data_IF_576772218206
#
_entry.id   IF_576772218206
#
_cell.length_a   1.000
_cell.length_b   1.000
_cell.length_c   1.000
_cell.angle_alpha   90.00
_cell.angle_beta   90.00
_cell.angle_gamma   90.00
#
_symmetry.space_group_name_H-M   'P 1'
#
loop_
_entity.id
_entity.type
_entity.pdbx_description
1 polymer ?
#
# COMPACT_ATOMS: atom_id res chain seq x y z
N UNK A 1 10.84 0.47 -2.23
CA UNK A 1 8.97 0.20 -3.01
C UNK A 1 9.34 -1.08 -4.14
N UNK A 2 8.49 -1.83 -4.07
CA UNK A 2 8.85 -3.40 -5.06
C UNK A 2 7.59 -3.00 -6.39
N UNK A 3 7.60 -2.89 -6.84
CA UNK A 3 6.63 -2.97 -8.59
C UNK A 3 6.34 -4.30 -9.20
N UNK A 4 5.44 -5.39 -9.00
CA UNK A 4 5.25 -6.51 -9.05
C UNK A 4 4.08 -6.41 -10.20
N UNK A 5 4.31 -6.63 -11.16
CA UNK A 5 2.81 -6.99 -12.21
C UNK A 5 3.62 -7.78 -13.49
N UNK A 6 2.91 -8.43 -14.14
CA UNK A 6 2.71 -9.63 -15.44
C UNK A 6 2.95 -8.80 -16.27
N UNK A 7 4.47 -8.82 -17.13
CA UNK A 7 4.59 -8.22 -18.46
C UNK A 7 4.84 -8.50 -19.18
N UNK A 8 3.77 -9.74 -19.24
CA UNK A 8 3.80 -11.05 -20.55
C UNK A 8 2.29 -10.78 -21.32
N UNK A 9 1.23 -10.22 -20.24
CA UNK A 9 -0.11 -9.92 -21.08
C UNK A 9 -0.40 -9.23 -21.60
N UNK A 10 0.26 -7.61 -21.44
CA UNK A 10 -0.04 -6.76 -21.80
C UNK A 10 -0.37 -6.66 -23.83
N UNK A 11 -0.91 -5.41 -24.27
CA UNK A 11 -1.19 -5.24 -25.55
C UNK A 11 0.35 -4.19 -25.73
N UNK A 12 1.54 -5.07 -25.52
CA UNK A 12 2.66 -4.42 -26.05
C UNK A 12 2.93 -4.15 -27.20
N UNK A 13 2.93 -2.97 -27.45
CA UNK A 13 2.63 -2.09 -29.38
C UNK A 13 4.22 -2.89 -29.75
N UNK A 14 4.46 -3.41 -30.95
CA UNK A 14 5.64 -4.06 -31.45
C UNK A 14 6.74 -2.95 -31.00
N UNK A 15 6.81 -1.67 -30.80
CA UNK A 15 7.72 -0.83 -30.29
C UNK A 15 8.69 -1.23 -29.56
N UNK A 16 9.96 -1.44 -30.10
CA UNK A 16 11.19 -1.93 -29.43
C UNK A 16 11.75 -0.50 -28.00
N UNK A 17 10.65 0.53 -28.04
CA UNK A 17 11.02 1.72 -26.98
C UNK A 17 10.01 1.97 -25.71
N UNK A 18 8.82 1.04 -25.65
CA UNK A 18 7.76 1.74 -24.29
C UNK A 18 7.53 0.44 -23.48
N UNK A 19 8.77 -0.72 -23.46
CA UNK A 19 8.42 -1.47 -22.25
C UNK A 19 7.86 -1.03 -21.57
N UNK A 20 8.25 0.17 -20.64
CA UNK A 20 7.23 1.08 -19.61
C UNK A 20 5.68 1.04 -20.02
N UNK A 21 4.61 0.71 -21.05
CA UNK A 21 3.75 1.12 -21.24
C UNK A 21 2.49 -0.90 -20.89
N UNK A 22 3.64 -1.70 -21.39
CA UNK A 22 3.18 -3.35 -21.10
C UNK A 22 2.65 -3.68 -19.73
N UNK A 23 3.84 -3.11 -18.61
CA UNK A 23 3.25 -3.37 -17.19
C UNK A 23 1.56 -2.43 -16.61
N UNK A 24 1.14 -1.57 -17.20
CA UNK A 24 0.21 -1.11 -16.68
C UNK A 24 -0.72 -1.46 -17.78
N UNK A 25 -0.94 -2.12 -18.59
CA UNK A 25 -2.38 -2.85 -19.61
C UNK A 25 -2.40 -4.18 -19.39
N UNK A 26 -3.86 -4.53 -19.35
CA UNK A 26 -4.12 -5.72 -19.29
C UNK A 26 -4.07 -6.35 -21.21
N UNK A 27 -4.14 -7.87 -21.38
CA UNK A 27 -4.02 -8.13 -22.80
C UNK A 27 -5.09 -8.03 -23.83
N UNK A 28 -6.17 -7.24 -23.40
CA UNK A 28 -7.35 -6.64 -24.08
C UNK A 28 -7.08 -5.13 -24.45
N UNK A 29 -6.04 -4.40 -23.81
CA UNK A 29 -5.65 -2.85 -23.72
C UNK A 29 -6.30 -1.75 -23.04
N UNK A 30 -6.96 -3.13 -21.73
CA UNK A 30 -7.67 -2.26 -20.73
C UNK A 30 -6.30 -1.83 -19.26
N UNK A 31 -6.67 -0.63 -18.77
CA UNK A 31 -5.67 -0.67 -17.47
C UNK A 31 -5.69 -1.78 -16.87
N UNK A 32 -4.35 -2.19 -16.45
CA UNK A 32 -4.76 -2.62 -14.87
C UNK A 32 -5.43 -1.80 -13.70
N UNK A 33 -5.94 -2.87 -12.69
CA UNK A 33 -6.00 -2.25 -11.72
C UNK A 33 -4.77 -1.79 -10.47
N UNK A 34 -4.80 -0.75 -9.96
CA UNK A 34 -3.40 -0.38 -9.07
C UNK A 34 -3.71 -0.35 -7.64
N UNK A 35 -2.56 -0.79 -7.18
CA UNK A 35 -3.01 -1.86 -5.31
C UNK A 35 -1.51 -1.04 -5.13
N UNK A 36 -1.75 -0.04 -4.01
CA UNK A 36 -0.85 0.05 -3.39
C UNK A 36 -0.82 0.07 -2.04
N UNK A 37 0.08 -0.90 -1.31
CA UNK A 37 0.26 -1.64 -0.17
C UNK A 37 1.35 -0.76 0.83
N UNK A 38 1.40 -0.74 2.09
CA UNK A 38 2.44 -0.26 2.92
C UNK A 38 2.75 -0.83 4.23
N UNK A 39 3.98 -1.63 4.87
CA UNK A 39 3.99 -1.24 6.06
C UNK A 39 4.94 -0.30 6.94
N UNK A 40 5.09 -1.09 8.12
CA UNK A 40 6.27 -0.07 9.07
C UNK A 40 5.80 1.10 8.89
N UNK A 41 4.57 2.04 9.12
CA UNK A 41 4.52 3.23 9.13
C UNK A 41 4.98 3.36 10.86
N UNK A 42 4.67 2.41 11.88
CA UNK A 42 5.20 2.80 13.08
C UNK A 42 6.73 1.63 13.17
N UNK A 43 7.67 2.19 13.73
CA UNK A 43 8.63 0.95 13.61
C UNK A 43 8.41 -0.15 14.35
N UNK A 44 7.53 -0.13 15.56
CA UNK A 44 7.64 -1.08 16.48
C UNK A 44 6.63 -2.36 16.28
N UNK A 45 5.78 -1.78 15.16
CA UNK A 45 4.81 -2.96 14.33
C UNK A 45 5.63 -3.86 13.35
N UNK A 46 6.35 -4.47 14.12
CA UNK A 46 6.90 -5.65 12.95
C UNK A 46 6.11 -6.49 11.81
N UNK A 47 4.97 -7.01 12.62
CA UNK A 47 4.51 -7.80 12.03
C UNK A 47 3.62 -7.37 10.90
N UNK A 48 3.69 -5.81 10.59
CA UNK A 48 3.13 -5.15 9.84
C UNK A 48 4.09 -4.85 8.43
N UNK A 49 5.47 -4.82 8.77
CA UNK A 49 6.47 -4.76 7.95
C UNK A 49 6.45 -6.53 7.55
N UNK A 50 6.52 -7.20 8.30
CA UNK A 50 6.65 -8.75 7.71
C UNK A 50 5.22 -8.93 6.61
N UNK A 51 3.96 -8.41 7.21
CA UNK A 51 2.92 -9.02 6.83
C UNK A 51 3.28 -8.47 4.80
N UNK A 52 3.64 -7.25 4.88
CA UNK A 52 3.89 -6.41 3.72
C UNK A 52 5.28 -7.14 2.58
N UNK A 53 6.31 -7.58 3.36
CA UNK A 53 6.96 -8.32 2.91
C UNK A 53 6.39 -10.07 2.46
N UNK A 54 6.21 -10.66 2.83
CA UNK A 54 5.21 -11.71 2.70
C UNK A 54 4.26 -11.65 1.65
N UNK A 55 3.64 -10.80 1.23
CA UNK A 55 2.55 -10.29 0.56
C UNK A 55 3.32 -10.51 -0.94
N UNK A 56 4.53 -9.51 -0.93
CA UNK A 56 5.68 -9.17 -2.02
C UNK A 56 6.15 -10.66 -2.79
N UNK A 57 6.41 -11.69 -1.65
CA UNK A 57 7.02 -12.53 -1.57
C UNK A 57 6.12 -14.03 -2.13
N UNK A 58 4.96 -13.79 -1.66
CA UNK A 58 3.82 -14.80 -2.62
C UNK A 58 3.72 -14.44 -3.59
N UNK A 59 3.41 -13.28 -4.38
CA UNK A 59 3.06 -13.16 -5.60
C UNK A 59 4.66 -13.22 -6.68
N UNK A 60 5.75 -12.87 -5.58
CA UNK A 60 7.37 -13.40 -6.68
C UNK A 60 6.79 -14.78 -6.55
N UNK A 61 7.45 -15.80 -5.53
CA UNK A 61 7.09 -16.78 -5.70
C UNK A 61 5.99 -17.55 -6.84
N UNK A 62 4.74 -17.12 -6.71
CA UNK A 62 3.78 -17.65 -7.22
C UNK A 62 3.69 -17.69 -8.59
N UNK A 63 4.53 -16.51 -9.06
CA UNK A 63 4.67 -16.10 -10.87
C UNK A 63 5.73 -16.97 -10.80
N UNK A 64 7.08 -17.34 -10.34
CA UNK A 64 8.26 -17.98 -10.51
C UNK A 64 7.48 -19.35 -10.59
N UNK A 65 6.81 -20.27 -9.97
CA UNK A 65 6.46 -21.15 -9.95
C UNK A 65 5.21 -21.60 -10.75
N UNK A 66 4.58 -20.68 -11.47
CA UNK A 66 3.57 -20.37 -12.15
C UNK A 66 2.02 -21.00 -11.92
N UNK A 67 1.96 -20.59 -10.93
CA UNK A 67 0.92 -20.21 -9.98
C UNK A 67 -0.33 -19.71 -10.81
N UNK A 68 -1.64 -20.32 -10.93
CA UNK A 68 -2.79 -19.69 -11.77
C UNK A 68 -3.10 -18.83 -11.25
N UNK A 69 -3.84 -18.77 -9.82
CA UNK A 69 -4.43 -17.78 -9.17
C UNK A 69 -3.45 -16.64 -9.00
N UNK A 70 -2.19 -16.50 -8.95
CA UNK A 70 -1.10 -15.47 -8.83
C UNK A 70 -1.06 -15.21 -10.18
N UNK A 71 -0.89 -15.73 -11.44
CA UNK A 71 -0.63 -15.63 -13.05
C UNK A 71 -2.46 -14.57 -13.07
N UNK A 72 -3.16 -14.96 -12.78
CA UNK A 72 -4.67 -14.41 -13.18
C UNK A 72 -4.56 -13.04 -12.62
N UNK A 73 -4.44 -13.02 -11.04
CA UNK A 73 -4.00 -11.37 -10.00
C UNK A 73 -3.15 -10.35 -11.07
N UNK A 74 -1.97 -10.79 -11.22
CA UNK A 74 -1.02 -10.05 -11.73
C UNK A 74 -1.27 -10.02 -13.20
N UNK A 75 -2.04 -10.54 -13.90
CA UNK A 75 -2.61 -10.36 -15.86
C UNK A 75 -3.10 -9.21 -15.19
N UNK A 76 -4.35 -8.48 -14.28
CA UNK A 76 -5.08 -7.79 -14.10
C UNK A 76 -4.70 -6.57 -13.29
N UNK A 77 -3.41 -6.64 -12.29
CA UNK A 77 -3.19 -6.03 -11.23
C UNK A 77 -1.56 -5.38 -11.45
N UNK A 78 -1.64 -4.20 -10.99
CA UNK A 78 -0.54 -3.93 -10.84
C UNK A 78 -0.42 -3.75 -8.91
N UNK A 79 0.90 -4.39 -8.49
CA UNK A 79 0.71 -3.87 -7.20
C UNK A 79 2.19 -3.18 -6.89
N UNK A 80 2.02 -2.36 -5.76
CA UNK A 80 3.26 -1.23 -5.37
C UNK A 80 3.29 -1.40 -3.91
N UNK A 81 4.51 -2.45 -3.36
CA UNK A 81 4.75 -2.67 -2.58
C UNK A 81 5.82 -1.49 -1.67
N UNK A 82 5.33 -1.08 -0.56
CA UNK A 82 6.56 -0.24 0.60
C UNK A 82 6.86 -0.95 1.29
N UNK A 83 7.75 -1.71 1.54
CA UNK A 83 7.74 -3.06 2.86
C UNK A 83 7.33 -2.73 4.00
N UNK A 84 8.49 -1.26 4.13
CA UNK A 84 8.80 -0.40 5.67
C UNK A 84 9.45 0.66 5.16
N UNK A 85 7.89 1.56 5.61
CA UNK A 85 8.19 3.48 5.39
C UNK A 85 9.40 3.58 6.57
N UNK A 86 9.49 3.08 8.07
CA UNK A 86 9.90 3.61 8.96
C UNK A 86 10.81 2.86 9.20
N UNK A 87 12.33 2.96 8.58
CA UNK A 87 13.37 1.98 9.03
C UNK A 87 14.41 2.43 9.98
N UNK A 88 14.28 3.29 10.94
CA UNK A 88 15.09 3.76 11.39
C UNK A 88 14.29 3.45 12.75
N UNK A 89 12.92 3.51 13.16
CA UNK A 89 11.99 3.41 14.23
C UNK A 89 12.12 1.90 14.20
N UNK A 90 11.99 0.88 13.28
CA UNK A 90 11.79 -0.21 13.29
C UNK A 90 13.16 -1.22 13.67
N UNK A 91 14.47 0.40 13.43
CA UNK A 91 15.96 -0.75 14.22
C UNK A 91 15.93 -0.46 15.27
N UNK A 92 15.39 0.72 16.10
CA UNK A 92 15.26 1.15 17.58
C UNK A 92 13.80 0.51 18.32
N UNK A 93 13.15 -0.13 17.79
CA UNK A 93 12.18 -0.99 17.98
C UNK A 93 11.26 0.40 18.47
N UNK A 94 10.96 1.42 18.14
CA UNK A 94 10.29 2.27 18.01
C UNK A 94 9.10 2.39 17.16
N UNK A 95 8.14 3.25 18.47
CA UNK A 95 6.94 4.03 17.01
C UNK A 95 7.14 4.94 16.03
N UNK A 96 8.13 5.78 17.11
CA UNK A 96 8.43 6.94 15.88
C UNK A 96 9.35 6.99 14.95
N UNK A 97 9.70 7.60 14.24
CA UNK A 97 10.86 7.91 13.37
C UNK A 97 12.21 8.69 14.66
N UNK A 98 13.09 8.43 14.10
CA UNK A 98 14.48 9.24 14.68
C UNK A 98 14.79 10.38 14.73
N UNK A 99 13.50 11.36 14.10
CA UNK A 99 13.16 12.58 14.84
C UNK A 99 11.68 12.70 16.17
N UNK A 100 11.40 11.77 16.68
CA UNK A 100 10.63 11.18 17.46
C UNK A 100 9.11 11.76 17.12
N UNK A 101 8.94 11.60 15.71
CA UNK A 101 7.36 11.91 14.91
C UNK A 101 6.86 10.57 14.48
N UNK A 102 5.46 10.94 14.91
CA UNK A 102 4.26 9.40 14.70
C UNK A 102 4.02 9.91 13.01
N UNK A 103 4.81 9.02 12.06
CA UNK A 103 4.79 9.05 10.47
C UNK A 103 3.45 9.24 9.83
N UNK A 104 2.21 8.52 11.21
CA UNK A 104 1.42 8.15 10.51
C UNK A 104 0.40 9.43 11.47
N UNK A 105 1.13 10.22 11.06
CA UNK A 105 0.23 11.69 11.57
C UNK A 105 0.99 12.62 11.11
N UNK A 106 1.74 12.35 9.98
CA UNK A 106 3.00 13.51 9.55
C UNK A 106 2.34 13.75 8.16
N UNK A 107 1.22 12.93 7.63
CA UNK A 107 0.17 13.77 6.31
C UNK A 107 -0.47 15.49 5.98
N UNK A 108 -0.69 15.23 5.19
CA UNK A 108 -1.19 17.17 5.43
C UNK A 108 -2.71 17.04 5.87
N UNK A 109 -3.66 15.71 5.20
CA UNK A 109 -4.80 16.04 5.38
C UNK A 109 -5.39 16.15 7.23
N UNK A 110 -5.92 17.49 7.25
CA UNK A 110 -5.94 17.60 8.78
C UNK A 110 -4.88 17.33 9.75
N UNK A 111 -3.76 17.84 9.23
CA UNK A 111 -2.64 17.85 10.24
C UNK A 111 -3.19 18.62 11.40
N UNK A 112 -2.27 18.19 12.36
CA UNK A 112 -2.05 18.79 14.06
C UNK A 112 -3.23 18.92 14.23
N UNK A 113 -4.24 18.00 13.72
CA UNK A 113 -5.77 18.92 14.58
C UNK A 113 -6.21 17.56 15.90
N UNK A 114 -5.23 16.53 15.96
CA UNK A 114 -5.15 15.99 17.06
C UNK A 114 -4.26 16.18 18.07
N UNK A 115 -4.71 16.36 19.09
CA UNK A 115 -3.68 16.53 20.32
C UNK A 115 -3.03 15.77 20.63
N UNK A 116 -2.01 15.37 21.65
CA UNK A 116 -0.60 15.17 22.05
C UNK A 116 -0.33 13.43 21.23
N UNK A 117 -0.38 13.78 20.25
CA UNK A 117 0.10 12.95 18.94
C UNK A 117 1.73 14.00 18.33
N UNK A 118 2.34 13.28 18.17
CA UNK A 118 3.67 13.94 17.45
C UNK A 118 3.87 13.99 16.06
N UNK A 119 2.98 14.93 15.81
CA UNK A 119 2.70 15.18 14.44
C UNK A 119 3.88 15.34 13.19
N UNK A 120 5.05 15.74 14.05
CA UNK A 120 5.94 16.71 13.28
C UNK A 120 6.14 18.31 13.32
N UNK A 121 6.89 18.72 12.57
CA UNK A 121 6.64 20.84 12.97
C UNK A 121 6.05 21.29 11.88
N UNK A 122 5.59 20.28 10.62
CA UNK A 122 4.57 20.56 9.93
C UNK A 122 4.21 19.57 9.32
N UNK A 123 3.12 19.50 8.19
CA UNK A 123 2.61 18.39 7.44
C UNK A 123 4.06 18.09 6.48
N UNK A 124 4.39 16.49 6.43
CA UNK A 124 5.03 15.86 5.29
C UNK A 124 6.80 16.94 5.84
N UNK A 125 7.22 17.12 7.21
CA UNK A 125 8.14 17.40 8.39
C UNK A 125 9.08 16.26 7.72
N UNK A 126 9.00 15.30 7.32
CA UNK A 126 9.50 13.78 7.36
C UNK A 126 10.15 13.47 6.26
N UNK A 127 11.29 13.35 6.31
CA UNK A 127 11.45 12.49 4.93
C UNK A 127 10.78 11.47 4.31
N UNK A 128 10.26 10.34 5.30
CA UNK A 128 9.56 8.93 5.18
C UNK A 128 8.34 9.29 4.62
N UNK A 129 7.39 10.33 4.99
CA UNK A 129 6.19 10.64 4.34
C UNK A 129 6.38 11.51 3.34
N UNK A 130 7.44 12.65 3.19
CA UNK A 130 6.98 13.35 1.54
C UNK A 130 7.57 12.54 0.60
N UNK A 131 8.62 11.59 0.41
CA UNK A 131 8.73 10.78 -0.21
C UNK A 131 7.67 9.67 -0.33
N UNK A 132 7.17 9.32 0.66
CA UNK A 132 5.70 8.34 0.53
C UNK A 132 4.40 9.34 -0.68
N UNK A 133 4.47 10.44 0.15
CA UNK A 133 3.17 11.20 -0.45
C UNK A 133 4.03 11.73 -2.10
N UNK A 134 5.14 11.93 -2.38
CA UNK A 134 5.62 12.18 -3.64
C UNK A 134 5.31 10.73 -4.97
N UNK A 135 5.00 9.55 -3.88
CA UNK A 135 5.05 8.48 -4.40
C UNK A 135 3.51 8.27 -4.61
N UNK A 136 3.19 8.46 -4.08
CA UNK A 136 1.65 8.55 -4.06
C UNK A 136 0.61 9.26 -5.45
N UNK A 137 1.51 10.35 -5.23
CA UNK A 137 0.81 11.64 -6.51
C UNK A 137 1.53 11.67 -7.26
N UNK A 138 2.87 11.09 -7.81
CA UNK A 138 3.27 11.31 -9.18
C UNK A 138 3.38 9.94 -9.65
N UNK A 139 3.48 8.67 -8.97
CA UNK A 139 3.78 7.24 -9.03
C UNK A 139 2.43 6.08 -9.45
N UNK A 140 1.79 6.23 -8.44
CA UNK A 140 0.34 5.74 -8.21
C UNK A 140 -0.99 6.58 -8.09
N UNK A 141 -1.10 7.96 -9.02
CA UNK A 141 -2.45 9.00 -8.63
C UNK A 141 -3.30 8.51 -8.69
N UNK A 142 -3.93 7.42 -9.72
CA UNK A 142 -5.08 7.08 -9.95
C UNK A 142 -5.03 5.13 -9.34
N UNK A 143 -4.55 5.05 -7.87
CA UNK A 143 -4.73 3.67 -7.25
C UNK A 143 -6.10 3.51 -6.66
N UNK A 144 -6.76 2.45 -7.09
CA UNK A 144 -7.74 1.62 -7.04
C UNK A 144 -7.75 1.67 -5.78
N UNK A 145 -6.98 1.11 -5.10
CA UNK A 145 -6.73 -0.04 -3.53
C UNK A 145 -5.70 0.61 -2.51
N UNK A 146 -5.71 1.34 -1.64
CA UNK A 146 -4.72 1.28 -0.45
C UNK A 146 -4.69 0.90 0.15
N UNK A 147 -3.51 0.12 0.99
CA UNK A 147 -3.71 -0.70 2.05
C UNK A 147 -2.74 -0.41 2.58
N UNK A 148 -2.33 0.04 4.55
CA UNK A 148 -1.86 0.02 5.23
C UNK A 148 -1.79 -0.58 6.08
N UNK A 149 -0.39 -1.69 6.81
CA UNK A 149 -0.37 -2.69 7.28
C UNK A 149 0.06 -2.20 8.50
N UNK A 150 -0.48 -2.30 9.58
CA UNK A 150 -0.15 -1.75 11.19
C UNK A 150 -0.67 -3.20 12.04
N UNK A 151 -0.24 -3.06 13.36
CA UNK A 151 -0.36 -4.07 14.35
C UNK A 151 -1.09 -3.65 15.55
N UNK A 152 -1.07 -4.24 16.42
CA UNK A 152 -1.64 -4.11 17.43
C UNK A 152 -3.22 -4.28 18.23
N UNK A 153 -3.97 -4.60 17.30
CA UNK A 153 -5.56 -5.04 17.29
C UNK A 153 -5.69 -5.88 16.31
N UNK A 154 -6.41 -6.52 15.81
CA UNK A 154 -7.21 -7.37 14.97
C UNK A 154 -8.55 -6.69 14.70
N UNK A 155 -8.36 -5.69 13.93
CA UNK A 155 -8.90 -4.65 13.38
C UNK A 155 -8.95 -4.69 11.32
N UNK A 156 -9.84 -4.64 10.90
CA UNK A 156 -10.10 -3.46 9.36
C UNK A 156 -10.44 -2.25 9.85
N UNK A 157 -10.01 -1.04 9.68
CA UNK A 157 -10.13 0.37 9.80
C UNK A 157 -10.12 0.82 8.40
N UNK A 158 -11.29 1.43 8.07
CA UNK A 158 -11.41 2.24 6.40
C UNK A 158 -11.66 3.83 6.94
N UNK A 159 -11.43 4.74 6.43
CA UNK A 159 -12.12 6.63 6.33
C UNK A 159 -13.22 5.96 6.93
N UNK A 160 -13.75 7.20 7.69
CA UNK A 160 -13.03 8.23 8.39
C UNK A 160 -12.81 7.98 10.09
N UNK A 161 -11.31 7.96 10.09
CA UNK A 161 -11.10 7.39 11.68
C UNK A 161 -11.50 8.69 12.55
N UNK A 162 -11.77 9.67 12.32
CA UNK A 162 -12.00 10.53 13.56
C UNK A 162 -13.47 11.21 12.83
N UNK A 163 -13.86 11.14 12.02
CA UNK A 163 -15.30 11.62 12.24
C UNK A 163 -16.46 10.30 11.80
N UNK A 164 -17.71 10.62 12.65
CA UNK A 164 -18.80 8.99 12.53
C UNK A 164 -19.41 9.21 10.93
N UNK A 165 -19.11 10.03 10.12
CA UNK A 165 -19.66 10.40 8.58
C UNK A 165 -18.74 8.78 7.89
N UNK A 166 -19.62 8.34 7.10
CA UNK A 166 -19.25 7.40 6.21
C UNK A 166 -18.49 8.25 4.89
N UNK A 167 -17.58 7.35 3.81
CA UNK A 167 -16.96 8.29 3.09
C UNK A 167 -17.85 7.75 1.83
N UNK A 168 -17.89 8.49 0.85
CA UNK A 168 -18.88 8.17 -0.50
C UNK A 168 -18.85 6.58 -0.93
N UNK A 169 -17.89 5.65 -0.64
CA UNK A 169 -17.62 4.78 -1.26
C UNK A 169 -17.69 3.21 -0.65
N UNK A 170 -18.43 3.91 1.25
CA UNK A 170 -18.49 2.90 2.20
C UNK A 170 -18.55 1.68 1.40
N UNK A 171 -19.70 1.47 0.57
CA UNK A 171 -20.31 -0.01 0.13
C UNK A 171 -19.44 -1.11 -0.40
N UNK A 172 -17.89 -0.25 -0.67
CA UNK A 172 -16.81 -0.96 -1.40
C UNK A 172 -15.97 -1.63 -0.06
N UNK A 173 -15.96 -0.90 1.06
CA UNK A 173 -15.25 -1.00 2.23
C UNK A 173 -15.97 -2.26 2.77
N UNK A 174 -17.32 -1.96 2.88
CA UNK A 174 -17.95 -3.14 3.87
C UNK A 174 -18.00 -4.42 2.65
N UNK A 175 -18.21 -4.58 1.82
CA UNK A 175 -17.85 -5.77 0.68
C UNK A 175 -16.22 -6.48 0.94
N UNK A 176 -15.22 -5.30 1.01
CA UNK A 176 -13.56 -6.05 0.97
C UNK A 176 -13.45 -6.47 2.64
N UNK A 177 -14.35 -5.89 3.48
CA UNK A 177 -14.05 -6.78 4.67
C UNK A 177 -14.60 -8.12 4.96
N UNK A 178 -16.33 -7.86 4.20
CA UNK A 178 -16.98 -8.95 3.89
C UNK A 178 -16.20 -10.90 3.78
N UNK A 179 -15.90 -9.90 2.63
CA UNK A 179 -15.30 -10.95 1.57
C UNK A 179 -13.32 -11.23 2.38
N UNK A 180 -12.80 -10.55 2.98
CA UNK A 180 -11.63 -10.77 4.17
C UNK A 180 -12.21 -12.21 5.38
N UNK A 181 -13.41 -11.68 6.00
CA UNK A 181 -14.14 -12.39 7.20
C UNK A 181 -14.49 -13.24 6.42
N UNK A 182 -14.75 -14.16 5.72
CA UNK A 182 -15.32 -15.34 4.82
C UNK A 182 -13.88 -16.32 4.36
N UNK A 183 -13.03 -15.26 3.70
CA UNK A 183 -11.67 -16.27 4.47
C UNK A 183 -10.96 -16.72 5.28
N UNK A 184 -11.28 -16.03 6.00
CA UNK A 184 -10.37 -15.62 7.78
C UNK A 184 -10.91 -17.10 8.71
N UNK A 185 -12.47 -17.61 8.36
CA UNK A 185 -12.69 -18.58 8.88
C UNK A 185 -13.29 -20.10 8.06
N UNK A 186 -12.52 -19.97 7.31
CA UNK A 186 -12.28 -21.43 6.53
C UNK A 186 -10.56 -22.17 6.78
#
# INVERSE_FOLDING_TARGET
MLQISDWNGGACSDSPGDIDDCKHYKSNGERKEVVYIDGGHHGNEHLGTELAFLVAEYYIQGWGTGDQQVLEILSNTELHILIMLNADGNDFDTRWNVNQVDLNRNYDHYWNTCDSTQPGSSAFSESETLANSIYMNEVVPDADLYITMHTGVWIMLYPWGKWPEQPSDWEMYHHIRDEVNSVSYT
#
